data_IF_123572111462
#
_entry.id   IF_123572111462
#
_cell.length_a   1.000
_cell.length_b   1.000
_cell.length_c   1.000
_cell.angle_alpha   90.00
_cell.angle_beta   90.00
_cell.angle_gamma   90.00
#
_symmetry.space_group_name_H-M   'P 1'
#
loop_
_entity.id
_entity.type
_entity.pdbx_description
1 polymer ?
#
# COMPACT_ATOMS: atom_id res chain seq x y z
N UNK A 1 -5.36 -3.29 -18.97
CA UNK A 1 -6.87 -3.14 -19.15
C UNK A 1 -7.14 -1.16 -19.67
N UNK A 2 -7.22 -0.94 -18.62
CA UNK A 2 -7.44 0.79 -18.48
C UNK A 2 -5.82 0.79 -19.40
N UNK A 3 -5.07 0.85 -18.46
CA UNK A 3 -3.68 1.30 -18.79
C UNK A 3 -3.33 1.16 -19.76
N UNK A 4 -3.49 0.14 -20.34
CA UNK A 4 -3.32 -0.11 -22.01
C UNK A 4 -4.57 0.24 -22.73
N UNK A 5 -5.44 1.07 -22.80
CA UNK A 5 -6.36 1.51 -23.36
C UNK A 5 -7.22 0.30 -24.32
N UNK A 6 -7.18 -0.80 -23.46
CA UNK A 6 -8.12 -1.80 -24.59
C UNK A 6 -9.22 -1.60 -24.06
N UNK A 7 -9.52 -1.29 -22.96
CA UNK A 7 -11.55 -0.99 -23.23
C UNK A 7 -11.92 0.39 -24.33
N UNK A 8 -10.79 0.90 -24.48
CA UNK A 8 -11.63 2.08 -25.10
C UNK A 8 -11.49 1.90 -26.45
N UNK A 9 -10.33 0.83 -26.77
CA UNK A 9 -10.58 0.15 -28.22
C UNK A 9 -11.16 -0.27 -28.62
N UNK A 10 -11.57 -1.52 -27.61
CA UNK A 10 -13.13 -2.47 -27.62
C UNK A 10 -14.35 -1.72 -27.01
N UNK A 11 -14.31 -0.19 -27.21
CA UNK A 11 -15.45 -0.14 -26.43
C UNK A 11 -16.22 -0.42 -25.62
N UNK A 12 -15.71 -1.03 -24.55
CA UNK A 12 -16.12 -1.44 -23.51
C UNK A 12 -15.99 -0.63 -22.26
N UNK A 13 -17.62 -0.76 -21.62
CA UNK A 13 -17.75 0.36 -20.39
C UNK A 13 -17.74 -0.84 -19.38
N UNK A 14 -16.99 0.08 -18.31
CA UNK A 14 -16.81 -0.79 -17.04
C UNK A 14 -18.10 -0.03 -16.17
N UNK A 15 -19.03 -1.22 -15.82
CA UNK A 15 -20.64 -0.87 -14.84
C UNK A 15 -20.01 -1.05 -13.66
N UNK A 16 -20.70 -0.23 -12.21
CA UNK A 16 -20.27 -0.06 -11.45
C UNK A 16 -19.43 1.08 -10.45
N UNK A 17 -18.44 0.81 -9.93
CA UNK A 17 -17.18 1.73 -9.10
C UNK A 17 -16.48 2.09 -10.69
N UNK A 18 -15.91 3.62 -10.49
CA UNK A 18 -15.60 3.57 -12.02
C UNK A 18 -14.19 3.36 -11.28
N UNK A 19 -13.47 2.81 -12.82
CA UNK A 19 -11.70 3.03 -12.83
C UNK A 19 -10.85 3.48 -11.77
N UNK A 20 -11.38 5.09 -12.35
CA UNK A 20 -10.52 6.04 -11.16
C UNK A 20 -10.69 5.99 -9.90
N UNK A 21 -11.83 5.61 -9.59
CA UNK A 21 -12.54 5.27 -7.58
C UNK A 21 -11.37 4.10 -6.84
N UNK A 22 -11.11 3.24 -8.25
CA UNK A 22 -10.58 1.55 -7.62
C UNK A 22 -9.19 2.29 -7.69
N UNK A 23 -8.71 2.94 -8.37
CA UNK A 23 -7.10 3.90 -8.64
C UNK A 23 -7.26 4.69 -7.24
N UNK A 24 -7.51 5.51 -6.80
CA UNK A 24 -7.77 6.19 -5.73
C UNK A 24 -8.14 5.77 -4.57
N UNK A 25 -8.43 4.70 -4.46
CA UNK A 25 -8.50 3.92 -2.96
C UNK A 25 -7.61 2.58 -3.34
N UNK A 26 -6.84 2.38 -4.09
CA UNK A 26 -6.33 1.06 -3.72
C UNK A 26 -4.62 1.85 -3.82
N UNK A 27 -4.28 2.82 -4.50
CA UNK A 27 -3.19 3.53 -4.02
C UNK A 27 -3.15 4.09 -2.92
N UNK A 28 -2.07 4.10 -2.08
CA UNK A 28 -2.18 4.88 -0.73
C UNK A 28 -1.79 6.52 -0.91
N UNK A 29 -0.98 6.76 -1.99
CA UNK A 29 -1.08 8.06 -2.15
C UNK A 29 -1.82 8.98 -2.06
N UNK A 30 -2.29 8.54 -3.53
CA UNK A 30 -3.64 9.17 -3.96
C UNK A 30 -4.93 9.25 -2.53
N UNK A 31 -4.96 7.90 -1.82
CA UNK A 31 -6.15 7.79 -0.90
C UNK A 31 -6.23 8.49 0.02
N UNK A 32 -4.61 8.63 0.73
CA UNK A 32 -3.84 9.58 1.45
C UNK A 32 -4.80 11.30 1.24
N UNK A 33 -4.31 11.79 0.28
CA UNK A 33 -4.50 12.59 -0.86
C UNK A 33 -6.19 13.07 -0.32
N UNK A 34 -7.00 12.25 -1.11
CA UNK A 34 -8.75 12.08 -1.12
C UNK A 34 -8.93 12.27 0.24
N UNK A 35 -8.50 11.52 1.44
CA UNK A 35 -8.84 11.70 2.66
C UNK A 35 -8.77 13.79 3.09
N UNK A 36 -7.18 13.71 2.80
CA UNK A 36 -7.21 15.06 3.36
C UNK A 36 -8.12 16.12 2.78
N UNK A 37 -8.29 15.72 1.11
CA UNK A 37 -9.32 16.83 0.94
C UNK A 37 -10.35 17.07 1.89
N UNK A 38 -10.91 16.14 2.46
CA UNK A 38 -12.11 15.73 3.15
C UNK A 38 -11.99 16.40 4.89
N UNK A 39 -10.58 16.91 4.72
CA UNK A 39 -10.08 17.58 6.16
C UNK A 39 -10.05 16.15 7.00
N UNK A 40 -9.74 14.92 6.87
CA UNK A 40 -9.90 13.70 7.54
C UNK A 40 -8.20 13.58 7.75
N UNK A 41 -7.50 12.53 8.53
CA UNK A 41 -6.43 12.47 8.58
C UNK A 41 -6.17 10.77 8.42
N UNK A 42 -5.02 10.43 7.49
CA UNK A 42 -4.08 9.07 7.23
C UNK A 42 -3.28 8.99 8.56
N UNK A 43 -3.21 7.78 8.96
CA UNK A 43 -1.83 7.77 10.04
C UNK A 43 -0.73 7.90 9.19
N UNK A 44 0.54 8.46 9.39
CA UNK A 44 1.76 8.39 8.83
C UNK A 44 1.98 7.52 8.17
N UNK A 45 2.26 6.88 7.16
CA UNK A 45 3.08 6.19 6.39
C UNK A 45 3.82 6.12 5.41
N UNK A 46 4.80 4.94 5.26
CA UNK A 46 6.34 4.70 4.41
C UNK A 46 6.23 4.22 3.53
N UNK A 47 5.73 4.07 1.78
CA UNK A 47 5.93 3.25 1.11
C UNK A 47 7.39 2.68 0.63
N UNK A 48 7.44 1.39 0.94
CA UNK A 48 9.06 0.92 0.96
C UNK A 48 9.01 -0.25 0.01
N UNK A 49 10.17 -0.21 -0.76
CA UNK A 49 10.52 -0.99 -1.70
C UNK A 49 12.14 -2.51 -1.61
N UNK A 50 12.51 -2.26 -0.17
CA UNK A 50 13.40 -3.02 0.44
C UNK A 50 13.32 -3.13 1.90
N UNK A 51 13.88 -4.03 2.37
CA UNK A 51 14.09 -4.21 4.15
C UNK A 51 14.51 -3.11 4.69
N UNK A 52 15.38 -2.92 3.88
CA UNK A 52 16.70 -1.49 4.79
C UNK A 52 15.56 -0.30 4.54
N UNK A 53 14.97 0.03 3.79
CA UNK A 53 13.44 0.88 3.53
C UNK A 53 12.70 1.35 4.75
N UNK A 54 12.40 0.26 4.94
CA UNK A 54 11.50 -0.52 5.63
C UNK A 54 11.69 -0.17 7.15
N UNK A 55 13.01 -0.42 7.62
CA UNK A 55 13.44 0.00 9.15
C UNK A 55 14.08 1.11 9.14
N UNK A 56 14.32 2.19 7.72
CA UNK A 56 14.36 3.34 8.13
C UNK A 56 13.12 4.53 7.96
N UNK A 57 11.91 3.46 7.36
CA UNK A 57 10.88 4.04 7.75
C UNK A 57 10.25 3.99 8.93
N UNK A 58 10.25 3.18 9.80
CA UNK A 58 10.23 2.45 10.78
C UNK A 58 11.19 3.33 12.18
N UNK A 59 12.06 3.59 12.09
CA UNK A 59 13.14 3.96 12.74
C UNK A 59 12.41 5.67 12.73
N UNK A 60 11.99 6.48 11.45
CA UNK A 60 11.21 7.51 11.88
C UNK A 60 9.85 7.48 12.04
N UNK A 61 8.86 6.84 11.70
CA UNK A 61 7.91 6.70 12.27
C UNK A 61 7.57 6.23 13.78
N UNK A 62 8.95 5.28 14.28
CA UNK A 62 8.85 5.21 15.45
C UNK A 62 8.03 3.98 15.68
N UNK A 63 8.26 2.84 16.83
CA UNK A 63 7.67 1.64 17.04
C UNK A 63 6.43 1.48 17.76
N UNK A 64 5.40 0.99 17.91
CA UNK A 64 5.08 0.03 17.13
C UNK A 64 4.24 0.14 15.58
N UNK A 65 4.98 -0.31 14.47
CA UNK A 65 4.65 -0.44 13.45
C UNK A 65 3.67 -1.24 12.79
N UNK A 66 2.86 -1.20 11.69
CA UNK A 66 2.21 -1.92 11.00
C UNK A 66 2.72 -2.21 9.42
N UNK A 67 3.15 -3.08 9.57
CA UNK A 67 3.98 -3.41 8.20
C UNK A 67 2.51 -4.54 7.28
N UNK A 68 2.16 -3.84 5.95
CA UNK A 68 1.48 -4.22 5.15
C UNK A 68 2.16 -4.01 3.90
N UNK A 69 1.79 -5.42 3.16
CA UNK A 69 2.16 -5.67 1.97
C UNK A 69 0.66 -4.91 0.99
N UNK A 70 1.32 -4.50 -0.18
CA UNK A 70 0.68 -4.26 -1.14
C UNK A 70 0.16 -5.15 -1.84
N UNK A 71 -1.17 -4.86 -2.97
CA UNK A 71 -1.62 -5.93 -3.31
C UNK A 71 -2.20 -7.07 -2.97
N UNK A 72 -1.92 -7.35 -1.40
CA UNK A 72 -2.58 -8.51 -1.05
C UNK A 72 -3.52 -8.51 -0.09
N UNK A 73 -4.54 -9.57 -0.38
CA UNK A 73 -6.22 -9.41 0.51
C UNK A 73 -5.96 -10.56 1.65
N UNK A 74 -6.89 -9.77 2.64
CA UNK A 74 -6.56 -10.53 3.98
C UNK A 74 -5.65 -10.92 5.23
N UNK A 75 -4.54 -9.64 4.68
CA UNK A 75 -3.81 -9.64 5.47
C UNK A 75 -2.26 -10.36 5.37
N UNK A 76 -1.89 -11.15 4.52
CA UNK A 76 -1.75 -12.47 3.86
C UNK A 76 0.13 -11.35 3.72
N UNK A 77 1.04 -11.55 4.63
CA UNK A 77 2.58 -10.99 4.81
C UNK A 77 1.78 -9.76 5.21
N UNK A 78 1.21 -9.18 6.00
CA UNK A 78 1.09 -8.14 6.81
C UNK A 78 1.19 -8.66 8.59
N UNK A 79 1.57 -7.07 9.37
CA UNK A 79 1.77 -7.59 10.88
C UNK A 79 2.14 -6.54 11.60
N UNK A 80 2.29 -6.39 13.04
CA UNK A 80 2.36 -5.83 13.46
C UNK A 80 3.85 -6.16 13.79
N UNK A 81 5.05 -5.03 14.06
CA UNK A 81 6.12 -4.99 14.75
C UNK A 81 6.52 -4.04 16.02
N UNK A 82 6.60 -4.70 16.89
CA UNK A 82 7.11 -3.80 17.98
C UNK A 82 8.99 -3.46 18.45
N UNK A 83 9.39 -3.97 17.04
CA UNK A 83 10.57 -3.86 17.55
C UNK A 83 11.47 -4.44 15.71
N UNK A 84 12.79 -4.11 15.75
CA UNK A 84 13.45 -3.67 13.96
C UNK A 84 13.72 -5.31 13.94
N UNK A 85 13.55 -6.30 14.78
CA UNK A 85 14.31 -7.54 14.30
C UNK A 85 12.77 -8.16 13.75
N UNK A 86 11.19 -8.03 14.33
CA UNK A 86 10.21 -8.26 14.05
C UNK A 86 9.78 -7.27 12.67
N UNK A 87 10.05 -6.24 12.82
CA UNK A 87 9.78 -5.66 10.97
C UNK A 87 10.81 -6.10 10.04
N UNK A 88 12.21 -7.02 10.13
CA UNK A 88 12.82 -7.73 9.22
C UNK A 88 12.23 -8.78 8.91
N UNK A 89 11.65 -9.23 9.96
CA UNK A 89 11.32 -10.98 9.42
C UNK A 89 9.80 -10.87 8.62
N UNK A 90 9.16 -9.76 8.77
CA UNK A 90 7.44 -9.19 8.12
C UNK A 90 8.07 -8.99 6.71
N UNK A 91 8.96 -7.90 6.72
CA UNK A 91 9.45 -7.40 5.48
C UNK A 91 9.71 -8.25 5.00
N UNK A 92 10.71 -9.65 5.09
CA UNK A 92 11.29 -10.48 3.70
C UNK A 92 9.69 -11.24 3.53
N UNK A 93 8.93 -11.37 4.79
CA UNK A 93 8.02 -12.33 4.17
C UNK A 93 7.09 -11.49 2.88
N UNK A 94 6.92 -10.12 3.17
CA UNK A 94 5.72 -9.65 2.54
C UNK A 94 6.59 -9.20 0.94
N UNK A 95 7.67 -8.85 1.08
CA UNK A 95 8.63 -8.53 -0.49
C UNK A 95 8.94 -9.62 -0.87
N UNK A 96 8.44 -10.97 -0.92
CA UNK A 96 8.41 -12.40 -1.35
C UNK A 96 7.17 -12.46 -2.00
N UNK A 97 6.21 -12.16 -1.79
CA UNK A 97 4.60 -11.61 -2.42
C UNK A 97 4.46 -10.68 -3.01
N UNK A 98 5.00 -9.46 -2.85
CA UNK A 98 4.78 -8.10 -3.14
C UNK A 98 5.98 -7.23 -3.69
N UNK A 99 5.98 -6.74 -4.57
CA UNK A 99 7.30 -5.68 -4.80
C UNK A 99 7.63 -4.16 -3.90
N UNK A 100 6.25 -4.14 -3.24
CA UNK A 100 6.16 -3.24 -2.44
C UNK A 100 4.78 -3.92 -0.88
N UNK A 101 5.59 -2.86 0.09
CA UNK A 101 5.46 -2.89 1.48
C UNK A 101 5.17 -1.50 1.79
N UNK A 102 3.88 -1.59 2.87
CA UNK A 102 3.24 -0.21 3.42
C UNK A 102 3.82 -0.38 5.07
N UNK A 103 4.47 0.82 5.79
CA UNK A 103 5.09 0.81 7.15
C UNK A 103 4.38 2.19 7.57
#
# INVERSE_FOLDING_TARGET
LERTEVFKKYNVKVLGTPIQSIIETEDRKLFAERVNEIGERVAPSRAVYSVDEALEAANQLGYPVMARAAFSLGGLGSGFADNESELQALAHLALAYSNQLII
#
